data_IF_420589265716
#
_entry.id   IF_420589265716
#
_cell.length_a   1.000
_cell.length_b   1.000
_cell.length_c   1.000
_cell.angle_alpha   90.00
_cell.angle_beta   90.00
_cell.angle_gamma   90.00
#
_symmetry.space_group_name_H-M   'P 1'
#
loop_
_entity.id
_entity.type
_entity.pdbx_description
1 polymer ?
#
# COMPACT_ATOMS: atom_id res chain seq x y z
N UNK A 1 2.21 13.26 -7.21
CA UNK A 1 3.58 12.24 -8.00
C UNK A 1 4.63 12.56 -8.42
N UNK A 2 4.20 11.91 -9.81
CA UNK A 2 4.56 12.26 -11.06
C UNK A 2 5.00 14.27 -11.25
N UNK A 3 4.24 14.51 -11.02
CA UNK A 3 4.15 16.13 -11.46
C UNK A 3 5.33 16.62 -10.64
N UNK A 4 5.68 16.18 -9.54
CA UNK A 4 6.94 16.85 -8.84
C UNK A 4 8.53 16.32 -9.68
N UNK A 5 8.29 15.31 -9.99
CA UNK A 5 10.15 15.57 -10.76
C UNK A 5 10.28 16.27 -12.22
N UNK A 6 8.10 15.90 -12.85
CA UNK A 6 8.33 16.52 -14.31
C UNK A 6 8.58 17.96 -13.94
N UNK A 7 8.08 18.87 -13.17
CA UNK A 7 8.38 20.43 -12.81
C UNK A 7 10.08 20.06 -12.29
N UNK A 8 10.59 19.46 -12.22
CA UNK A 8 12.00 19.79 -11.70
C UNK A 8 12.98 19.13 -12.43
N UNK A 9 12.77 18.91 -13.76
CA UNK A 9 12.94 18.18 -14.82
C UNK A 9 13.36 19.29 -15.78
N UNK A 10 11.86 20.12 -15.62
CA UNK A 10 11.51 21.52 -16.64
C UNK A 10 12.36 22.49 -15.99
N UNK A 11 13.04 22.78 -14.53
CA UNK A 11 13.57 23.66 -13.62
C UNK A 11 14.97 23.87 -13.58
N UNK A 12 15.72 22.34 -13.55
CA UNK A 12 16.60 22.03 -13.13
C UNK A 12 17.68 21.20 -14.03
N UNK A 13 17.06 21.04 -14.91
CA UNK A 13 18.61 20.16 -16.22
C UNK A 13 18.70 18.92 -15.32
N UNK A 14 18.17 18.44 -14.73
CA UNK A 14 18.70 17.13 -13.90
C UNK A 14 17.87 16.24 -14.83
N UNK A 15 18.40 15.23 -15.41
CA UNK A 15 18.12 13.87 -15.86
C UNK A 15 17.49 13.42 -14.66
N UNK A 16 16.15 13.62 -14.63
CA UNK A 16 14.91 12.17 -13.59
C UNK A 16 15.18 11.26 -14.23
N UNK A 17 15.62 10.20 -14.03
CA UNK A 17 15.69 8.89 -14.72
C UNK A 17 14.27 8.30 -13.70
N UNK A 18 12.55 8.81 -13.92
CA UNK A 18 12.08 8.10 -13.15
C UNK A 18 11.44 6.79 -14.10
N UNK A 19 12.56 6.05 -13.69
CA UNK A 19 12.05 4.60 -14.62
C UNK A 19 10.46 4.07 -14.19
N UNK A 20 9.70 3.83 -15.28
CA UNK A 20 8.18 3.53 -15.01
C UNK A 20 7.98 2.18 -14.48
N UNK A 21 9.21 1.53 -13.84
CA UNK A 21 9.06 0.20 -12.91
C UNK A 21 9.05 0.87 -11.40
N UNK A 22 9.71 1.81 -11.19
CA UNK A 22 9.47 2.49 -9.98
C UNK A 22 8.02 2.32 -8.96
N UNK A 23 7.23 3.68 -10.08
CA UNK A 23 6.00 3.41 -9.52
C UNK A 23 4.72 2.31 -9.53
N UNK A 24 5.32 1.29 -10.19
CA UNK A 24 4.78 0.22 -10.27
C UNK A 24 5.05 -0.90 -9.10
N UNK A 25 6.59 -0.94 -9.08
CA UNK A 25 7.26 -1.31 -7.50
C UNK A 25 6.98 -1.01 -6.32
N UNK A 26 6.57 0.01 -6.17
CA UNK A 26 5.97 0.49 -4.80
C UNK A 26 4.65 0.67 -4.62
N UNK A 27 3.76 0.72 -5.89
CA UNK A 27 2.10 0.58 -5.41
C UNK A 27 2.10 -0.97 -5.12
N UNK A 28 2.83 -1.86 -5.81
CA UNK A 28 2.41 -3.25 -5.80
C UNK A 28 3.11 -3.83 -4.25
N UNK A 29 3.93 -3.23 -3.65
CA UNK A 29 4.48 -3.27 -2.29
C UNK A 29 3.69 -2.76 -1.18
N UNK A 30 3.04 -1.50 -1.56
CA UNK A 30 2.14 -0.87 -1.04
C UNK A 30 0.48 -1.93 -0.73
N UNK A 31 0.05 -2.62 -1.91
CA UNK A 31 -0.76 -2.90 -2.42
C UNK A 31 -0.72 -5.08 -1.22
N UNK A 32 0.17 -4.73 -1.51
CA UNK A 32 0.29 -6.31 -0.95
C UNK A 32 0.75 -6.51 0.50
N UNK A 33 1.31 -4.96 0.87
CA UNK A 33 1.21 -5.22 2.65
C UNK A 33 -0.42 -4.71 3.07
N UNK A 34 -0.82 -3.95 2.47
CA UNK A 34 -2.06 -3.34 2.82
C UNK A 34 -3.05 -4.82 2.99
N UNK A 35 -2.74 -5.46 1.74
CA UNK A 35 -3.94 -7.07 1.82
C UNK A 35 -3.39 -7.81 2.75
N UNK A 36 -1.98 -8.10 2.94
CA UNK A 36 -1.45 -9.21 3.89
C UNK A 36 -2.44 -8.56 5.44
N UNK A 37 -1.77 -7.31 5.57
CA UNK A 37 -2.17 -6.91 6.84
C UNK A 37 -4.07 -6.72 7.16
N UNK A 38 -4.68 -6.54 5.93
CA UNK A 38 -5.48 -6.39 6.15
C UNK A 38 -6.71 -7.86 6.46
N UNK A 39 -6.16 -8.63 5.27
CA UNK A 39 -6.65 -10.13 5.31
C UNK A 39 -6.07 -11.23 6.31
N UNK A 40 -4.51 -10.56 6.71
CA UNK A 40 -4.83 -11.62 7.92
C UNK A 40 -5.29 -11.62 9.42
N UNK A 41 -5.70 -10.46 9.88
CA UNK A 41 -6.85 -9.94 10.86
C UNK A 41 -7.99 -10.16 10.87
N UNK A 42 -8.10 -10.03 9.75
CA UNK A 42 -9.96 -10.38 9.50
C UNK A 42 -9.97 -11.92 9.41
N UNK A 43 -9.29 -12.32 8.96
CA UNK A 43 -9.49 -14.36 8.93
C UNK A 43 -9.61 -14.91 10.06
N UNK A 44 -8.20 -14.24 11.21
CA UNK A 44 -8.59 -14.35 12.63
C UNK A 44 -9.75 -14.05 13.28
N UNK A 45 -10.41 -12.45 13.25
CA UNK A 45 -11.72 -12.19 14.08
C UNK A 45 -12.83 -13.19 13.41
N UNK A 46 -13.00 -13.40 11.69
CA UNK A 46 -14.06 -14.25 11.20
C UNK A 46 -13.93 -15.97 11.75
N UNK A 47 -12.44 -16.41 12.16
CA UNK A 47 -12.50 -17.85 13.15
C UNK A 47 -12.69 -17.67 14.63
N UNK A 48 -13.35 -16.82 15.41
CA UNK A 48 -13.54 -16.45 16.50
C UNK A 48 -14.78 -17.15 16.60
N UNK A 49 -14.93 -18.05 17.70
CA UNK A 49 -16.55 -18.82 17.98
C UNK A 49 -17.28 -17.13 18.20
N UNK A 50 -18.85 -17.20 17.21
CA UNK A 50 -20.03 -16.35 17.80
C UNK A 50 -20.31 -16.18 18.87
N UNK A 51 -20.03 -17.19 19.93
CA UNK A 51 -20.62 -17.33 21.23
C UNK A 51 -19.79 -16.89 22.26
N UNK A 52 -18.38 -16.48 21.84
CA UNK A 52 -17.32 -15.69 22.63
C UNK A 52 -17.71 -13.86 22.06
N UNK A 53 -17.92 -13.26 20.93
CA UNK A 53 -18.07 -12.28 20.61
C UNK A 53 -19.62 -11.88 20.56
N UNK A 54 -20.76 -12.62 21.68
CA UNK A 54 -21.60 -11.91 22.07
C UNK A 54 -21.90 -12.27 23.72
N UNK A 55 -20.62 -12.61 24.47
CA UNK A 55 -21.07 -12.86 25.81
C UNK A 55 -20.22 -12.05 26.46
N UNK A 56 -19.32 -11.50 25.66
CA UNK A 56 -18.46 -10.07 26.20
C UNK A 56 -19.16 -8.95 26.56
N UNK A 57 -20.02 -8.19 27.00
CA UNK A 57 -19.33 -7.43 28.19
C UNK A 57 -17.81 -7.30 27.93
#
# INVERSE_FOLDING_TARGET
GVSVPMVITHFADMLTIVRIWAPVLAFTISVLTGVVFGIYPAMRAASMSPVDALRHE
#
